data_IF_741417158454
#
_entry.id   IF_741417158454
#
_cell.length_a   1.000
_cell.length_b   1.000
_cell.length_c   1.000
_cell.angle_alpha   90.00
_cell.angle_beta   90.00
_cell.angle_gamma   90.00
#
_symmetry.space_group_name_H-M   'P 1'
#
loop_
_entity.id
_entity.type
_entity.pdbx_description
1 polymer ?
#
# COMPACT_ATOMS: atom_id res chain seq x y z
N UNK A 1 26.24 -17.31 5.87
CA UNK A 1 25.71 -18.04 7.18
C UNK A 1 25.13 -16.69 7.40
N UNK A 2 23.27 -16.66 7.42
CA UNK A 2 22.40 -16.15 7.86
C UNK A 2 22.06 -17.01 8.65
N UNK A 3 22.15 -16.31 10.05
CA UNK A 3 21.07 -16.76 11.00
C UNK A 3 19.65 -16.64 10.92
N UNK A 4 19.11 -17.46 10.88
CA UNK A 4 17.60 -17.47 10.84
C UNK A 4 17.38 -17.46 12.87
N UNK A 5 16.49 -16.13 12.92
CA UNK A 5 16.26 -16.37 14.22
C UNK A 5 14.41 -16.92 14.76
N UNK A 6 14.63 -17.61 15.48
CA UNK A 6 13.76 -18.53 15.60
C UNK A 6 12.30 -16.87 16.25
N UNK A 7 10.98 -17.04 16.04
CA UNK A 7 10.25 -15.79 16.06
C UNK A 7 9.62 -16.11 17.45
N UNK A 8 10.12 -16.98 18.33
CA UNK A 8 9.40 -17.44 19.81
C UNK A 8 10.10 -17.07 20.59
N UNK A 9 11.95 -16.72 20.21
CA UNK A 9 12.93 -15.85 21.49
C UNK A 9 12.77 -14.24 21.05
N UNK A 10 11.93 -13.73 19.98
CA UNK A 10 11.59 -12.41 20.27
C UNK A 10 10.29 -11.97 21.22
N UNK A 11 9.68 -13.08 21.33
CA UNK A 11 8.44 -12.59 22.18
C UNK A 11 8.49 -12.57 23.70
N UNK A 12 9.77 -13.30 24.43
CA UNK A 12 9.85 -14.08 25.88
C UNK A 12 10.74 -13.01 26.34
N UNK A 13 11.63 -12.26 25.47
CA UNK A 13 12.18 -11.02 26.42
C UNK A 13 11.61 -9.46 26.00
N UNK A 14 11.11 -9.08 27.43
CA UNK A 14 10.96 -8.11 28.07
C UNK A 14 9.73 -7.25 28.92
N UNK A 15 10.15 -6.79 29.99
CA UNK A 15 9.49 -5.53 30.00
C UNK A 15 9.86 -3.61 29.88
N UNK A 16 11.77 -4.10 29.90
CA UNK A 16 12.26 -2.91 29.83
C UNK A 16 13.34 -2.39 28.79
N UNK A 17 12.86 -2.92 27.67
CA UNK A 17 14.21 -2.71 26.55
C UNK A 17 13.55 -1.38 26.06
N UNK A 18 14.60 -0.51 26.21
CA UNK A 18 14.47 0.67 25.49
C UNK A 18 13.96 0.96 23.68
N UNK A 19 13.40 1.60 23.57
CA UNK A 19 12.40 2.17 21.99
C UNK A 19 13.70 2.60 21.00
N UNK A 20 14.32 3.02 21.68
CA UNK A 20 16.20 2.96 20.67
C UNK A 20 16.47 1.63 19.94
N UNK A 21 16.23 0.61 20.43
CA UNK A 21 16.48 -0.74 19.45
C UNK A 21 15.72 -1.08 18.72
N UNK A 22 14.46 -0.74 18.94
CA UNK A 22 13.61 -0.82 17.99
C UNK A 22 13.60 -0.07 16.76
N UNK A 23 13.99 1.35 16.79
CA UNK A 23 14.51 2.32 15.73
C UNK A 23 15.49 1.90 15.18
N UNK A 24 16.63 1.18 15.94
CA UNK A 24 18.11 1.13 15.52
C UNK A 24 17.85 -0.38 14.33
N UNK A 25 16.77 -1.23 14.56
CA UNK A 25 16.45 -2.75 13.84
C UNK A 25 15.59 -2.67 12.66
N UNK A 26 14.90 -1.54 12.81
CA UNK A 26 13.82 -1.28 11.76
C UNK A 26 14.61 -0.55 10.52
N UNK A 27 15.68 0.08 11.11
CA UNK A 27 16.17 0.95 10.29
C UNK A 27 17.63 -0.19 9.57
N UNK A 28 18.21 -1.05 10.19
CA UNK A 28 18.75 -1.87 9.44
C UNK A 28 17.96 -2.94 8.94
N UNK A 29 16.81 -3.24 8.82
CA UNK A 29 15.69 -4.01 8.35
C UNK A 29 15.66 -3.67 6.97
N UNK A 30 15.38 -2.22 6.67
CA UNK A 30 15.44 -1.10 5.92
C UNK A 30 16.16 -1.21 4.73
N UNK A 31 17.23 -1.07 5.21
CA UNK A 31 18.88 -1.27 4.62
C UNK A 31 18.70 -2.58 4.01
N UNK A 32 18.88 -3.46 4.31
CA UNK A 32 18.52 -4.98 4.17
C UNK A 32 17.62 -5.23 2.94
N UNK A 33 16.95 -4.49 3.31
CA UNK A 33 15.37 -4.39 1.88
C UNK A 33 15.91 -4.05 0.31
N UNK A 34 16.47 -2.52 1.01
CA UNK A 34 17.34 -1.58 -0.19
C UNK A 34 18.03 -2.26 -0.82
N UNK A 35 18.54 -3.32 -0.06
CA UNK A 35 19.48 -3.55 -1.32
C UNK A 35 19.39 -5.18 -2.20
N UNK A 36 17.99 -5.63 -2.27
CA UNK A 36 17.74 -6.34 -2.67
C UNK A 36 16.91 -5.55 -4.08
N UNK A 37 17.13 -6.39 -5.20
CA UNK A 37 16.02 -6.43 -6.62
C UNK A 37 15.21 -7.21 -6.66
N UNK A 38 14.34 -6.45 -5.56
CA UNK A 38 12.70 -6.81 -5.26
C UNK A 38 12.01 -7.20 -7.17
N UNK A 39 12.57 -6.33 -7.71
CA UNK A 39 11.61 -6.27 -9.04
C UNK A 39 11.87 -7.35 -10.08
N UNK A 40 13.17 -7.70 -9.95
CA UNK A 40 13.44 -9.03 -10.56
C UNK A 40 13.35 -10.47 -9.30
N UNK A 41 13.45 -10.36 -8.63
CA UNK A 41 13.14 -11.59 -7.39
C UNK A 41 11.77 -11.77 -7.05
N UNK A 42 10.49 -10.74 -6.79
CA UNK A 42 9.49 -10.32 -6.21
C UNK A 42 9.47 -10.71 -4.64
N UNK A 43 7.98 -11.08 -4.46
CA UNK A 43 8.31 -10.86 -3.32
C UNK A 43 8.48 -12.60 -2.65
N UNK A 44 8.93 -12.91 -2.29
CA UNK A 44 9.56 -14.19 -1.72
C UNK A 44 9.06 -14.25 -0.18
N UNK A 45 9.44 -15.69 0.24
CA UNK A 45 9.01 -15.79 1.88
C UNK A 45 10.10 -15.13 2.51
N UNK A 46 11.60 -14.68 2.18
CA UNK A 46 12.79 -13.91 2.86
C UNK A 46 12.35 -12.74 3.00
N UNK A 47 11.67 -12.20 1.91
CA UNK A 47 11.63 -10.78 2.19
C UNK A 47 10.17 -10.61 3.12
N UNK A 48 9.24 -11.44 2.67
CA UNK A 48 7.76 -11.73 3.38
C UNK A 48 8.29 -11.61 5.55
N UNK A 49 9.46 -12.69 5.57
CA UNK A 49 10.00 -12.55 6.79
C UNK A 49 10.43 -11.38 7.13
N UNK A 50 11.21 -10.59 6.57
CA UNK A 50 11.93 -9.50 6.65
C UNK A 50 9.96 -8.28 7.18
N UNK A 51 9.80 -8.09 6.13
CA UNK A 51 8.42 -7.34 6.31
C UNK A 51 7.76 -7.54 7.60
N UNK A 52 7.20 -8.83 8.30
CA UNK A 52 7.19 -9.25 9.38
C UNK A 52 7.85 -8.44 10.54
N UNK A 53 9.26 -8.63 10.51
CA UNK A 53 10.18 -8.50 11.26
C UNK A 53 10.18 -6.63 11.42
N UNK A 54 10.14 -5.74 10.13
CA UNK A 54 9.66 -4.54 9.95
C UNK A 54 8.54 -4.32 11.02
N UNK A 55 7.65 -4.55 10.72
CA UNK A 55 5.91 -4.60 11.44
C UNK A 55 6.00 -4.69 12.51
N UNK A 56 6.59 -5.56 13.42
CA UNK A 56 7.04 -5.75 15.08
C UNK A 56 7.91 -4.63 15.50
N UNK A 57 8.74 -3.85 14.65
CA UNK A 57 9.62 -2.61 14.96
C UNK A 57 8.97 -1.86 14.75
N UNK A 58 7.71 -1.34 14.06
CA UNK A 58 6.88 -0.34 13.64
C UNK A 58 5.67 -0.34 14.61
N UNK A 59 5.59 -0.99 14.98
CA UNK A 59 4.14 -1.18 16.18
C UNK A 59 4.38 -1.10 17.38
N UNK A 60 4.16 -0.09 18.17
CA UNK A 60 4.19 0.41 19.44
C UNK A 60 3.90 -0.87 20.34
N UNK A 61 5.37 -1.07 21.30
CA UNK A 61 4.72 -2.12 22.23
C UNK A 61 3.98 -2.08 23.25
N UNK A 62 3.21 -0.64 23.54
CA UNK A 62 1.80 -0.35 24.00
C UNK A 62 1.08 -0.88 23.65
N UNK A 63 1.00 -0.66 22.35
CA UNK A 63 -0.37 -0.63 21.43
C UNK A 63 -0.83 -2.07 21.13
N UNK A 64 -0.16 -3.19 20.89
CA UNK A 64 -0.05 -4.62 20.30
C UNK A 64 0.68 -5.12 21.55
N UNK A 65 -0.38 -5.55 22.49
CA UNK A 65 0.14 -6.67 23.37
C UNK A 65 0.49 -7.71 22.59
N UNK A 66 1.73 -7.84 22.51
CA UNK A 66 1.78 -8.97 21.82
C UNK A 66 1.34 -9.26 20.75
N UNK A 67 -0.22 -9.19 20.54
CA UNK A 67 -1.36 -9.18 19.83
C UNK A 67 -0.70 -10.05 17.86
N UNK A 68 -0.28 -11.35 17.87
CA UNK A 68 0.48 -11.24 16.20
C UNK A 68 -0.55 -10.62 15.27
N UNK A 69 -1.96 -11.41 15.85
CA UNK A 69 -3.08 -10.24 14.46
C UNK A 69 -2.68 -9.18 13.70
N UNK A 70 -2.52 -8.21 14.50
CA UNK A 70 -1.92 -7.11 14.34
C UNK A 70 -0.47 -6.76 13.33
N UNK A 71 0.60 -7.76 13.75
CA UNK A 71 1.90 -7.69 12.88
C UNK A 71 2.07 -8.44 11.76
N UNK A 72 0.94 -9.16 11.81
CA UNK A 72 0.09 -10.39 10.61
C UNK A 72 -0.67 -9.30 9.61
N UNK A 73 -0.82 -8.90 10.16
CA UNK A 73 -2.21 -8.01 9.34
C UNK A 73 -1.19 -6.46 8.25
N UNK A 74 -0.61 -5.92 9.10
CA UNK A 74 0.52 -4.93 9.03
C UNK A 74 1.49 -5.36 7.87
N UNK A 75 2.18 -6.54 8.10
CA UNK A 75 2.93 -7.35 7.11
C UNK A 75 2.21 -7.71 5.75
N UNK A 76 0.96 -8.04 6.04
CA UNK A 76 0.17 -8.33 4.72
C UNK A 76 -0.10 -7.07 4.18
N UNK A 77 -0.27 -5.63 4.74
CA UNK A 77 -0.26 -4.87 4.12
C UNK A 77 1.25 -4.15 3.33
N UNK A 78 2.65 -4.54 4.15
CA UNK A 78 3.71 -4.20 3.31
C UNK A 78 3.69 -4.90 2.07
N UNK A 79 3.30 -6.07 2.56
CA UNK A 79 3.58 -7.24 1.37
C UNK A 79 2.69 -6.51 -0.17
N UNK A 80 1.64 -6.25 -0.09
CA UNK A 80 0.41 -5.67 -0.99
C UNK A 80 1.02 -4.37 -1.48
N UNK A 81 1.86 -3.68 -1.07
CA UNK A 81 2.60 -2.62 -1.49
C UNK A 81 3.34 -2.58 -2.29
N UNK A 82 4.56 -3.77 -2.10
CA UNK A 82 5.63 -3.97 -2.46
C UNK A 82 5.35 -4.89 -3.63
N UNK A 83 4.52 -5.83 -3.83
CA UNK A 83 3.79 -6.53 -5.15
C UNK A 83 3.36 -5.65 -5.85
N UNK A 84 2.39 -4.56 -5.62
CA UNK A 84 2.40 -3.39 -6.30
C UNK A 84 3.38 -2.99 -7.47
N UNK A 85 4.30 -2.48 -6.48
CA UNK A 85 5.61 -1.76 -7.34
C UNK A 85 6.22 -2.69 -8.22
N UNK A 86 6.01 -3.62 -7.59
CA UNK A 86 6.89 -4.85 -8.36
C UNK A 86 6.34 -5.06 -9.80
N UNK A 87 5.19 -5.30 -9.66
CA UNK A 87 4.23 -5.26 -11.19
C UNK A 87 4.28 -4.02 -11.72
N UNK A 88 4.28 -2.97 -10.96
CA UNK A 88 4.25 -1.56 -12.01
C UNK A 88 5.62 -1.36 -12.61
N UNK A 89 6.33 -1.87 -11.94
CA UNK A 89 7.99 -1.46 -12.15
C UNK A 89 8.28 -2.94 -13.71
N UNK A 90 7.98 -3.48 -13.65
CA UNK A 90 7.90 -4.96 -14.14
C UNK A 90 7.49 -4.10 -15.32
N UNK A 91 6.25 -3.61 -15.29
CA UNK A 91 5.48 -3.28 -16.68
C UNK A 91 5.97 -2.01 -17.64
N UNK A 92 6.80 -1.39 -16.60
CA UNK A 92 7.44 0.21 -16.75
C UNK A 92 8.64 -0.65 -18.05
N UNK A 93 9.68 -1.69 -17.25
CA UNK A 93 10.88 -1.92 -17.90
C UNK A 93 10.32 -2.51 -19.09
N UNK A 94 9.13 -3.15 -19.08
CA UNK A 94 9.24 -4.08 -20.45
C UNK A 94 8.16 -3.25 -21.84
N UNK A 95 7.78 -2.12 -21.35
CA UNK A 95 7.56 -1.18 -21.89
C UNK A 95 9.30 -0.22 -22.48
N UNK A 96 9.90 0.35 -21.72
CA UNK A 96 10.86 0.66 -22.13
C UNK A 96 11.75 -0.08 -23.01
N UNK A 97 11.93 -1.69 -22.59
CA UNK A 97 12.43 -2.36 -23.58
C UNK A 97 11.58 -2.70 -24.90
N UNK A 98 10.26 -2.17 -25.43
CA UNK A 98 9.49 -2.06 -26.69
C UNK A 98 10.32 -0.83 -27.56
N UNK A 99 10.26 0.32 -26.66
CA UNK A 99 10.30 1.12 -26.96
C UNK A 99 11.92 1.31 -27.93
N UNK A 100 12.93 0.66 -26.82
CA UNK A 100 14.21 0.38 -27.45
C UNK A 100 14.48 -0.33 -28.39
N UNK A 101 13.74 -1.36 -29.03
CA UNK A 101 13.03 -2.22 -29.64
C UNK A 101 12.95 -1.64 -31.02
N UNK A 102 11.93 -0.89 -30.84
CA UNK A 102 11.36 -0.04 -32.32
C UNK A 102 12.27 1.38 -32.61
N UNK A 103 13.72 1.51 -31.67
CA UNK A 103 14.41 2.77 -32.24
C UNK A 103 15.49 2.08 -32.98
N UNK A 104 15.92 0.71 -32.68
CA UNK A 104 16.73 -0.15 -33.42
C UNK A 104 15.88 -0.41 -34.61
N UNK A 105 15.29 -0.82 -35.18
CA UNK A 105 14.02 -1.31 -36.28
C UNK A 105 13.58 0.17 -37.10
N UNK A 106 14.24 1.17 -36.96
CA UNK A 106 14.33 2.61 -37.79
C UNK A 106 15.22 1.46 -38.98
N UNK A 107 14.39 1.54 -39.95
CA UNK A 107 15.00 1.14 -41.35
C UNK A 107 16.32 2.38 -41.53
N UNK A 108 17.54 2.07 -41.90
CA UNK A 108 18.38 2.75 -41.77
C UNK A 108 18.07 3.08 -43.69
N UNK A 109 16.90 4.25 -43.86
CA UNK A 109 16.91 4.56 -45.28
C UNK A 109 18.18 4.77 -45.78
N UNK A 110 18.54 4.02 -46.54
CA UNK A 110 19.75 4.17 -47.54
C UNK A 110 19.87 5.37 -47.67
N UNK A 111 20.69 6.71 -46.53
CA UNK A 111 21.38 7.65 -47.22
C UNK A 111 22.83 7.41 -48.51
N UNK A 112 22.13 6.80 -49.47
CA UNK A 112 22.91 6.70 -50.59
C UNK A 112 22.33 7.69 -51.63
N UNK A 113 21.30 8.54 -52.04
CA UNK A 113 20.89 9.64 -52.66
C UNK A 113 20.87 11.30 -52.18
N UNK A 114 22.43 11.64 -51.69
CA UNK A 114 21.97 13.12 -51.54
C UNK A 114 23.79 13.61 -51.68
N UNK A 115 24.10 13.01 -52.32
CA UNK A 115 25.89 13.62 -52.84
C UNK A 115 25.96 14.24 -54.37
N UNK A 116 24.69 15.14 -54.37
CA UNK A 116 24.50 16.16 -55.45
C UNK A 116 25.05 17.17 -54.87
N UNK A 117 26.53 17.32 -54.65
CA UNK A 117 27.04 18.68 -54.00
C UNK A 117 27.61 19.56 -55.25
N UNK A 118 26.63 20.61 -55.41
CA UNK A 118 27.26 21.73 -56.42
C UNK A 118 28.55 22.10 -56.50
N UNK A 119 29.12 22.24 -57.65
CA UNK A 119 30.77 22.37 -57.49
C UNK A 119 30.80 23.90 -56.88
N UNK A 120 31.41 23.97 -55.63
CA UNK A 120 31.73 25.16 -55.12
C UNK A 120 33.51 25.56 -55.87
N UNK A 121 32.95 27.34 -56.32
CA UNK A 121 34.30 27.49 -57.16
C UNK A 121 34.96 27.62 -55.58
N UNK A 122 36.36 27.50 -56.12
CA UNK A 122 37.69 27.29 -55.94
C UNK A 122 37.97 28.94 -55.41
N UNK A 123 38.57 29.12 -53.97
CA UNK A 123 38.82 30.24 -53.39
C UNK A 123 39.50 30.16 -52.00
N UNK A 124 41.08 30.46 -52.04
CA UNK A 124 41.44 31.23 -50.67
C UNK A 124 41.42 30.03 -49.78
N UNK A 125 42.69 29.30 -49.74
CA UNK A 125 43.63 28.82 -48.59
C UNK A 125 44.42 30.23 -47.62
N UNK A 126 43.92 30.36 -46.33
CA UNK A 126 44.70 31.07 -45.23
C UNK A 126 45.06 30.06 -44.23
N UNK A 127 46.05 29.98 -44.34
CA UNK A 127 47.10 29.30 -43.02
C UNK A 127 46.48 29.56 -41.92
N UNK A 128 46.74 28.48 -41.00
CA UNK A 128 46.49 28.64 -39.63
C UNK A 128 46.96 27.51 -39.22
N UNK A 129 48.00 27.45 -38.74
CA UNK A 129 49.00 26.63 -37.61
C UNK A 129 48.54 26.12 -36.12
N UNK A 130 48.51 24.85 -36.52
CA UNK A 130 48.29 24.00 -34.78
C UNK A 130 49.32 23.60 -34.95
N UNK A 131 49.75 23.72 -33.26
CA UNK A 131 51.08 22.77 -33.41
C UNK A 131 50.42 21.43 -32.38
N UNK A 132 51.78 20.64 -32.84
CA UNK A 132 51.49 19.08 -32.68
C UNK A 132 52.13 19.07 -30.88
N UNK A 133 51.23 17.56 -30.95
CA UNK A 133 51.33 16.73 -29.37
C UNK A 133 50.60 15.79 -29.65
N UNK A 134 51.36 14.90 -30.58
CA UNK A 134 51.00 13.45 -30.80
C UNK A 134 51.25 12.54 -29.89
N UNK A 135 51.16 11.97 -28.91
CA UNK A 135 51.51 10.72 -28.32
C UNK A 135 51.25 9.68 -28.99
N UNK A 136 52.70 8.91 -30.03
CA UNK A 136 52.64 7.82 -30.00
C UNK A 136 51.92 7.02 -29.27
N UNK A 137 51.31 6.06 -28.96
CA UNK A 137 50.93 4.56 -28.70
C UNK A 137 51.07 3.66 -29.51
N UNK A 138 51.57 2.69 -29.56
CA UNK A 138 52.04 1.28 -30.30
C UNK A 138 50.75 0.48 -30.20
N UNK A 139 50.50 0.08 -31.18
CA UNK A 139 49.72 -1.27 -30.97
C UNK A 139 50.28 -2.50 -30.61
N UNK A 140 49.82 -3.09 -29.20
CA UNK A 140 49.98 -4.47 -28.54
C UNK A 140 49.52 -5.45 -30.04
N UNK A 141 50.72 -5.89 -31.03
CA UNK A 141 49.63 -7.21 -31.51
C UNK A 141 49.27 -8.43 -30.90
N UNK A 142 48.05 -8.87 -30.81
CA UNK A 142 47.00 -9.86 -30.64
C UNK A 142 47.64 -11.01 -30.88
N UNK A 143 47.68 -12.00 -29.98
CA UNK A 143 48.07 -13.70 -30.62
C UNK A 143 46.80 -13.79 -31.82
N UNK A 144 47.49 -14.89 -32.85
CA UNK A 144 46.66 -15.33 -33.57
C UNK A 144 45.91 -16.58 -33.41
N UNK A 145 44.58 -16.96 -33.38
CA UNK A 145 44.28 -18.13 -32.96
C UNK A 145 44.68 -19.34 -33.97
N UNK A 146 44.83 -20.24 -33.55
CA UNK A 146 45.09 -21.30 -34.13
C UNK A 146 43.69 -22.18 -34.53
N UNK A 147 43.49 -22.29 -35.26
CA UNK A 147 42.43 -23.43 -36.37
C UNK A 147 43.19 -24.82 -35.88
N UNK A 148 42.05 -24.86 -34.67
CA UNK A 148 41.72 -26.75 -34.85
C UNK A 148 40.60 -27.27 -35.29
N UNK A 149 41.07 -27.96 -36.36
CA UNK A 149 40.39 -28.80 -37.46
C UNK A 149 39.61 -30.06 -36.47
N UNK A 150 37.67 -29.35 -36.58
CA UNK A 150 36.95 -30.31 -36.03
C UNK A 150 36.62 -31.55 -36.97
N UNK A 151 36.90 -32.58 -35.58
CA UNK A 151 36.93 -34.21 -36.42
C UNK A 151 34.81 -34.13 -35.88
N UNK A 152 34.32 -35.06 -37.20
CA UNK A 152 32.89 -35.40 -37.28
C UNK A 152 32.43 -36.12 -36.38
N UNK A 153 31.40 -35.49 -35.48
CA UNK A 153 30.94 -36.42 -34.38
C UNK A 153 29.99 -37.33 -35.14
N UNK A 154 29.73 -38.56 -34.62
CA UNK A 154 28.58 -39.63 -34.99
C UNK A 154 27.14 -39.29 -34.73
N UNK A 155 26.06 -38.97 -35.47
CA UNK A 155 24.88 -38.63 -35.27
C UNK A 155 24.20 -39.50 -34.35
N UNK A 156 23.67 -39.25 -33.27
CA UNK A 156 22.70 -40.09 -32.35
C UNK A 156 21.47 -39.91 -32.62
N UNK A 157 20.60 -40.37 -32.86
CA UNK A 157 19.24 -40.30 -33.60
C UNK A 157 18.45 -40.03 -32.00
N UNK A 158 18.27 -38.87 -31.18
CA UNK A 158 16.85 -38.62 -30.61
C UNK A 158 15.81 -38.57 -30.94
N UNK A 159 14.88 -39.60 -30.05
CA UNK A 159 13.53 -40.31 -30.28
C UNK A 159 12.56 -38.50 -30.36
N UNK A 160 11.84 -38.23 -31.34
CA UNK A 160 11.01 -37.50 -31.21
C UNK A 160 9.86 -37.70 -30.11
N UNK A 161 9.97 -36.76 -29.37
CA UNK A 161 8.71 -36.79 -28.00
C UNK A 161 7.35 -36.41 -29.14
N UNK A 162 6.01 -37.64 -28.29
CA UNK A 162 5.08 -37.34 -28.63
C UNK A 162 4.19 -36.00 -28.25
N UNK A 163 3.82 -35.07 -29.27
CA UNK A 163 3.16 -34.38 -28.74
C UNK A 163 1.62 -34.68 -28.38
N UNK A 164 1.89 -34.11 -26.39
CA UNK A 164 0.37 -34.34 -26.31
C UNK A 164 -0.18 -32.90 -25.75
N UNK A 165 -1.46 -32.32 -26.62
CA UNK A 165 -2.17 -31.61 -26.89
C UNK A 165 -2.65 -31.27 -25.59
N UNK A 166 -2.21 -29.97 -25.08
CA UNK A 166 -2.43 -29.16 -24.00
C UNK A 166 -4.25 -28.29 -24.15
N UNK A 167 -5.06 -28.78 -23.30
CA UNK A 167 -6.74 -28.42 -23.30
C UNK A 167 -5.88 -26.48 -23.50
N UNK A 168 -6.72 -25.62 -24.60
CA UNK A 168 -7.23 -24.71 -24.74
C UNK A 168 -7.81 -23.84 -23.67
N UNK A 169 -6.81 -23.37 -23.51
CA UNK A 169 -7.25 -21.73 -22.60
C UNK A 169 -8.54 -21.01 -22.99
N UNK A 170 -8.93 -20.55 -22.25
CA UNK A 170 -10.08 -19.92 -22.87
C UNK A 170 -9.86 -18.32 -23.72
N UNK A 171 -10.16 -18.13 -24.58
CA UNK A 171 -9.80 -16.82 -25.43
C UNK A 171 -10.03 -15.72 -24.70
N UNK A 172 -8.61 -14.48 -23.89
CA UNK A 172 -9.21 -13.53 -23.39
C UNK A 172 -9.71 -12.45 -24.97
N UNK A 173 -10.76 -11.59 -24.29
CA UNK A 173 -11.37 -10.83 -25.65
C UNK A 173 -10.09 -9.11 -25.89
N UNK A 174 -9.73 -9.15 -27.05
CA UNK A 174 -8.88 -8.37 -27.70
C UNK A 174 -9.22 -7.10 -26.44
N UNK A 175 -10.66 -6.60 -26.61
CA UNK A 175 -10.78 -5.49 -25.89
C UNK A 175 -10.63 -5.15 -24.36
N UNK A 176 -11.06 -6.22 -23.62
CA UNK A 176 -10.53 -6.60 -22.06
C UNK A 176 -9.14 -5.78 -21.45
N UNK A 177 -8.19 -6.33 -22.45
CA UNK A 177 -6.76 -6.64 -22.33
C UNK A 177 -6.70 -5.26 -22.33
N UNK A 178 -7.10 -4.72 -23.92
CA UNK A 178 -6.30 -3.51 -24.13
C UNK A 178 -6.77 -1.91 -22.95
N UNK A 179 -8.14 -2.25 -22.10
CA UNK A 179 -8.74 -1.62 -21.82
C UNK A 179 -7.76 -1.70 -20.24
N UNK A 180 -7.18 -3.03 -19.55
CA UNK A 180 -6.29 -2.95 -18.64
C UNK A 180 -5.15 -2.70 -18.93
N UNK A 181 -4.44 -2.93 -19.92
CA UNK A 181 -3.09 -2.27 -20.55
C UNK A 181 -3.10 -0.61 -20.47
N UNK A 182 -4.19 0.09 -20.92
CA UNK A 182 -4.27 1.41 -20.77
C UNK A 182 -4.42 2.12 -19.27
N UNK A 183 -5.83 1.13 -18.60
CA UNK A 183 -5.81 1.51 -17.17
C UNK A 183 -4.58 1.66 -16.16
N UNK A 184 -3.43 0.45 -16.45
CA UNK A 184 -2.16 0.41 -15.55
C UNK A 184 -1.05 1.71 -15.89
N UNK A 185 -1.38 1.91 -17.23
CA UNK A 185 -0.53 2.49 -18.11
C UNK A 185 -0.48 4.42 -17.68
N UNK A 186 -1.79 4.49 -17.30
CA UNK A 186 -2.18 5.86 -16.33
C UNK A 186 -1.80 5.95 -15.18
N UNK A 187 -2.09 4.68 -14.52
CA UNK A 187 -1.56 4.76 -12.87
C UNK A 187 -0.02 5.00 -12.68
N UNK A 188 0.66 3.98 -13.84
CA UNK A 188 2.55 4.61 -13.52
C UNK A 188 2.85 5.51 -14.07
N UNK A 189 2.11 6.54 -15.06
CA UNK A 189 2.36 7.74 -15.45
C UNK A 189 2.50 8.83 -14.05
N UNK A 190 0.97 8.15 -13.48
CA UNK A 190 0.39 8.98 -12.15
C UNK A 190 1.45 9.12 -11.56
N UNK A 191 2.28 7.91 -10.94
CA UNK A 191 2.96 7.39 -10.07
C UNK A 191 4.65 7.94 -10.11
N UNK A 192 5.04 8.06 -11.52
CA UNK A 192 6.16 8.83 -12.18
C UNK A 192 5.84 10.24 -12.13
N UNK A 193 5.06 10.39 -12.47
CA UNK A 193 4.66 12.08 -11.86
C UNK A 193 4.60 12.82 -10.12
N UNK A 194 4.22 11.91 -9.09
CA UNK A 194 4.49 12.34 -7.79
C UNK A 194 5.77 12.10 -7.11
N UNK A 195 6.19 11.22 -8.23
CA UNK A 195 7.62 10.23 -7.47
C UNK A 195 8.86 11.62 -8.11
N UNK A 196 8.35 12.41 -9.12
CA UNK A 196 9.72 13.16 -9.55
C UNK A 196 9.24 14.71 -9.24
N UNK A 197 8.40 15.30 -7.93
CA UNK A 197 8.46 16.48 -7.81
C UNK A 197 9.89 16.19 -6.74
N UNK A 198 10.04 17.32 -6.68
CA UNK A 198 11.32 17.71 -5.65
C UNK A 198 10.84 17.85 -4.56
N UNK A 199 11.13 17.29 -3.53
CA UNK A 199 10.76 17.06 -1.90
C UNK A 199 10.20 18.38 -1.01
N UNK A 200 10.56 19.23 -2.08
CA UNK A 200 10.66 20.90 -1.07
C UNK A 200 9.37 21.87 -1.45
N UNK A 201 8.92 21.88 -2.05
CA UNK A 201 7.75 23.01 -2.28
C UNK A 201 6.56 23.16 -2.62
N UNK A 202 5.78 21.65 -3.28
CA UNK A 202 4.58 21.52 -3.46
C UNK A 202 3.95 20.45 -3.40
N UNK A 203 4.22 20.28 -1.95
CA UNK A 203 2.93 19.32 -1.26
C UNK A 203 1.51 19.52 -1.71
N UNK A 204 0.80 20.88 -1.69
CA UNK A 204 -0.28 20.92 -1.82
C UNK A 204 -0.87 20.46 -2.98
N UNK A 205 0.20 20.48 -4.24
CA UNK A 205 -0.46 20.03 -5.66
C UNK A 205 0.01 18.35 -5.47
N UNK A 206 0.46 17.92 -4.35
CA UNK A 206 0.82 16.31 -4.23
C UNK A 206 -0.39 15.64 -3.51
N UNK A 207 -1.36 17.24 -2.71
CA UNK A 207 -2.13 16.57 -1.51
C UNK A 207 -3.71 16.57 -2.95
N UNK A 208 -3.68 17.26 -3.04
CA UNK A 208 -4.73 17.76 -4.60
C UNK A 208 -4.59 16.84 -5.60
N UNK A 209 -3.98 16.17 -6.10
CA UNK A 209 -3.72 15.54 -6.93
C UNK A 209 -4.41 13.98 -6.19
N UNK A 210 -3.30 13.75 -5.39
CA UNK A 210 -4.13 12.43 -4.48
C UNK A 210 -5.55 12.49 -4.02
N UNK A 211 -6.19 13.78 -3.70
CA UNK A 211 -7.48 13.86 -3.36
C UNK A 211 -8.38 13.86 -4.55
N UNK A 212 -8.09 14.12 -5.93
CA UNK A 212 -8.33 14.14 -7.34
C UNK A 212 -8.97 12.60 -7.53
N UNK A 213 -7.68 11.42 -7.35
CA UNK A 213 -7.45 9.89 -7.75
C UNK A 213 -8.62 9.39 -6.69
N UNK A 214 -8.57 9.98 -5.27
CA UNK A 214 -9.28 9.49 -4.72
C UNK A 214 -11.10 9.81 -4.70
N UNK A 215 -11.23 10.85 -5.20
CA UNK A 215 -12.47 11.65 -5.68
C UNK A 215 -13.08 10.48 -6.97
N UNK A 216 -12.18 10.36 -7.89
CA UNK A 216 -12.31 9.55 -9.24
C UNK A 216 -12.72 8.05 -9.31
N UNK A 217 -12.06 7.53 -7.77
CA UNK A 217 -11.96 5.86 -7.76
C UNK A 217 -13.45 6.15 -6.86
N UNK A 218 -14.01 6.93 -6.20
CA UNK A 218 -15.45 6.81 -5.54
C UNK A 218 -16.38 7.12 -6.90
N UNK A 219 -16.48 8.09 -7.34
CA UNK A 219 -17.17 8.92 -8.90
C UNK A 219 -17.55 6.89 -9.51
N UNK A 220 -16.39 6.41 -9.79
CA UNK A 220 -16.56 5.49 -10.99
C UNK A 220 -17.16 4.22 -9.49
N UNK A 221 -16.88 4.05 -8.69
CA UNK A 221 -17.38 3.41 -7.69
C UNK A 221 -19.03 3.76 -7.83
N UNK A 222 -19.71 4.47 -7.60
CA UNK A 222 -21.07 5.22 -7.73
C UNK A 222 -21.58 4.64 -8.98
N UNK A 223 -20.91 4.96 -10.14
CA UNK A 223 -21.19 4.77 -11.23
C UNK A 223 -21.45 3.32 -11.72
N UNK A 224 -20.68 2.34 -10.86
CA UNK A 224 -20.75 1.03 -11.25
C UNK A 224 -21.94 0.72 -10.50
N UNK A 225 -21.83 1.32 -8.92
CA UNK A 225 -23.41 0.99 -8.59
C UNK A 225 -24.60 1.09 -8.91
N UNK A 226 -24.61 2.31 -9.51
CA UNK A 226 -25.64 2.65 -10.58
C UNK A 226 -26.32 2.00 -11.60
N UNK A 227 -24.90 1.19 -12.22
CA UNK A 227 -25.15 0.64 -13.59
C UNK A 227 -25.64 -0.43 -13.58
N UNK A 228 -24.69 -1.31 -12.19
CA UNK A 228 -25.71 -2.67 -11.84
C UNK A 228 -26.62 -3.03 -10.80
N UNK A 229 -27.30 -1.50 -10.38
CA UNK A 229 -28.73 -1.43 -9.99
C UNK A 229 -29.90 -2.09 -10.53
N UNK A 230 -29.91 -1.77 -11.88
CA UNK A 230 -31.00 -2.07 -12.93
C UNK A 230 -31.29 -3.90 -12.90
N UNK A 231 -30.02 -4.29 -13.09
CA UNK A 231 -29.10 -5.83 -12.55
C UNK A 231 -29.58 -6.77 -11.63
N UNK A 232 -29.21 -5.88 -10.52
CA UNK A 232 -29.85 -6.54 -9.19
C UNK A 232 -31.06 -6.38 -9.12
N UNK A 233 -31.95 -5.56 -9.54
CA UNK A 233 -33.20 -5.15 -9.30
C UNK A 233 -34.11 -6.25 -10.10
N UNK A 234 -33.57 -6.64 -11.91
CA UNK A 234 -33.78 -7.39 -12.44
C UNK A 234 -33.65 -9.27 -11.76
N UNK A 235 -32.91 -9.56 -11.25
CA UNK A 235 -32.28 -10.63 -10.56
C UNK A 235 -33.50 -10.94 -9.49
N UNK A 236 -33.66 -9.76 -8.21
CA UNK A 236 -34.72 -9.82 -7.64
C UNK A 236 -35.86 -9.97 -7.77
N UNK A 237 -36.92 -9.43 -8.88
CA UNK A 237 -37.34 -9.67 -9.50
C UNK A 237 -38.08 -11.35 -10.28
N UNK A 238 -36.74 -11.84 -10.87
CA UNK A 238 -37.15 -12.97 -11.14
C UNK A 238 -37.01 -13.98 -9.84
N UNK A 239 -36.07 -13.61 -8.93
CA UNK A 239 -36.45 -14.34 -7.77
C UNK A 239 -37.45 -14.58 -7.07
N UNK A 240 -38.35 -13.46 -6.98
CA UNK A 240 -39.62 -13.68 -6.35
C UNK A 240 -40.65 -14.36 -7.17
N UNK A 241 -40.61 -14.17 -8.80
CA UNK A 241 -41.56 -14.28 -9.31
C UNK A 241 -41.51 -16.13 -9.83
N UNK A 242 -40.27 -16.62 -9.58
CA UNK A 242 -39.26 -18.45 -9.56
C UNK A 242 -39.73 -19.09 -8.09
N UNK A 243 -40.90 -19.03 -7.35
CA UNK A 243 -40.54 -19.82 -5.98
C UNK A 243 -39.93 -20.91 -6.02
N UNK A 244 -38.49 -20.96 -5.03
CA UNK A 244 -37.91 -22.22 -5.00
C UNK A 244 -38.38 -23.42 -5.11
N UNK A 245 -37.62 -24.25 -5.93
CA UNK A 245 -38.93 -25.35 -5.89
C UNK A 245 -38.89 -26.33 -4.24
N UNK A 246 -39.48 -26.70 -4.17
CA UNK A 246 -39.99 -27.31 -2.78
C UNK A 246 -38.63 -28.32 -2.48
N UNK A 247 -37.81 -27.79 -1.63
CA UNK A 247 -36.58 -28.73 -0.84
C UNK A 247 -37.13 -30.24 -1.12
N UNK A 248 -36.93 -31.09 -1.78
CA UNK A 248 -36.93 -32.27 -1.61
C UNK A 248 -36.06 -32.88 -0.82
N UNK A 249 -36.34 -33.40 0.59
CA UNK A 249 -35.42 -34.20 1.39
C UNK A 249 -35.10 -35.14 0.96
N UNK A 250 -33.89 -35.02 0.35
CA UNK A 250 -33.21 -36.14 -0.34
C UNK A 250 -32.41 -36.73 0.64
N UNK A 251 -32.85 -37.54 1.14
CA UNK A 251 -32.51 -39.31 2.52
C UNK A 251 -31.28 -39.39 1.55
N UNK A 252 -29.92 -38.79 1.83
CA UNK A 252 -28.86 -39.34 0.92
C UNK A 252 -28.46 -40.60 2.15
N UNK A 253 -28.91 -41.79 1.99
CA UNK A 253 -28.30 -43.23 2.13
C UNK A 253 -27.51 -43.25 1.35
N UNK A 254 -25.96 -43.55 2.54
CA UNK A 254 -24.60 -43.20 1.94
C UNK A 254 -25.02 -45.09 1.43
N UNK A 255 -24.27 -45.10 0.02
CA UNK A 255 -24.79 -46.66 -0.44
C UNK A 255 -23.02 -47.26 -0.27
N UNK A 256 -22.71 -48.40 0.26
CA UNK A 256 -21.64 -48.94 0.77
C UNK A 256 -21.04 -49.15 -0.69
N UNK A 257 -19.67 -48.68 -0.59
CA UNK A 257 -18.79 -49.01 -2.42
C UNK A 257 -18.56 -50.36 -2.43
N UNK A 258 -18.35 -51.27 -3.01
CA UNK A 258 -18.22 -52.63 -3.48
C UNK A 258 -16.44 -52.62 -3.19
N UNK A 259 -16.03 -53.58 -2.37
CA UNK A 259 -14.14 -53.71 -2.42
C UNK A 259 -14.00 -54.67 -3.64
N UNK A 260 -12.85 -53.32 -3.83
CA UNK A 260 -12.06 -53.79 -5.33
C UNK A 260 -10.55 -53.86 -4.39
N UNK A 261 -10.29 -55.61 -4.59
CA UNK A 261 -9.23 -56.23 -4.62
C UNK A 261 -7.99 -55.59 -4.60
N UNK A 262 -7.38 -54.92 -4.15
CA UNK A 262 -6.01 -54.54 -4.52
C UNK A 262 -5.05 -54.86 -2.99
N UNK A 263 -4.19 -56.54 -4.20
CA UNK A 263 -3.28 -56.81 -3.05
C UNK A 263 -1.85 -55.58 -2.94
N UNK A 264 -1.89 -55.34 -1.24
CA UNK A 264 -0.86 -54.24 -1.42
C UNK A 264 0.67 -55.22 -0.91
N UNK A 265 1.70 -54.85 -1.60
CA UNK A 265 3.18 -55.25 -0.72
C UNK A 265 3.38 -55.08 0.38
N UNK A 266 3.91 -56.41 0.55
CA UNK A 266 4.51 -56.88 2.00
C UNK A 266 5.25 -55.61 2.42
N UNK A 267 4.75 -54.87 3.91
CA UNK A 267 5.88 -53.64 4.69
C UNK A 267 6.36 -54.29 6.07
N UNK A 268 6.72 -55.23 6.16
CA UNK A 268 7.59 -55.97 7.35
C UNK A 268 8.56 -54.97 7.94
N UNK A 269 7.93 -54.49 9.35
CA UNK A 269 9.66 -54.00 10.02
C UNK A 269 9.60 -52.41 10.07
N UNK A 270 8.62 -51.51 10.76
CA UNK A 270 8.82 -50.53 11.41
C UNK A 270 8.95 -50.79 13.14
N UNK A 271 9.76 -50.45 13.82
CA UNK A 271 9.24 -50.40 15.24
C UNK A 271 8.81 -49.38 15.85
N UNK A 272 7.91 -49.72 16.69
CA UNK A 272 6.85 -49.37 17.64
C UNK A 272 7.48 -47.93 18.27
N UNK A 273 6.79 -46.90 17.84
CA UNK A 273 6.49 -45.55 18.60
C UNK A 273 6.60 -45.70 19.83
N UNK A 274 6.85 -45.36 21.34
CA UNK A 274 5.87 -45.11 22.67
C UNK A 274 5.45 -43.84 22.59
N UNK A 275 3.76 -44.34 22.91
CA UNK A 275 2.58 -43.43 23.37
C UNK A 275 3.48 -42.64 23.90
N UNK A 276 2.84 -41.65 23.42
CA UNK A 276 3.45 -40.16 24.05
C UNK A 276 2.68 -39.96 25.77
N UNK A 277 3.29 -39.42 26.51
CA UNK A 277 2.66 -39.11 27.80
C UNK A 277 1.05 -38.10 27.83
N UNK A 278 -0.09 -38.40 28.78
CA UNK A 278 -0.79 -37.82 29.01
C UNK A 278 -0.77 -36.66 29.25
N UNK A 279 -1.34 -35.22 29.13
CA UNK A 279 -0.97 -33.65 29.32
C UNK A 279 -1.62 -33.85 30.98
N UNK A 280 -0.88 -33.50 32.11
CA UNK A 280 -1.61 -33.40 33.35
C UNK A 280 -2.70 -32.62 33.19
N UNK A 281 -4.03 -32.80 34.20
CA UNK A 281 -4.94 -31.59 34.11
C UNK A 281 -4.35 -31.05 34.96
N UNK A 282 -3.70 -29.93 35.11
CA UNK A 282 -3.94 -28.64 36.02
C UNK A 282 -5.26 -27.69 36.25
N UNK A 283 -5.92 -27.78 37.18
CA UNK A 283 -6.86 -27.59 37.60
C UNK A 283 -6.52 -25.56 37.67
N UNK A 284 -8.10 -24.50 37.44
CA UNK A 284 -8.22 -23.51 37.44
C UNK A 284 -7.98 -22.99 38.73
N UNK A 285 -6.86 -21.75 38.85
CA UNK A 285 -6.66 -21.21 39.99
C UNK A 285 -7.98 -20.74 40.40
N UNK A 286 -8.52 -20.59 41.94
CA UNK A 286 -9.85 -19.65 42.65
C UNK A 286 -9.21 -18.39 41.95
N UNK A 287 -10.35 -18.04 41.61
CA UNK A 287 -11.25 -16.59 41.07
C UNK A 287 -11.19 -15.25 42.50
N UNK A 288 -10.75 -14.72 42.22
CA UNK A 288 -9.91 -13.31 43.05
C UNK A 288 -11.73 -12.77 43.88
N UNK A 289 -12.24 -12.58 44.60
CA UNK A 289 -13.30 -11.86 45.23
C UNK A 289 -13.25 -10.60 44.89
N UNK A 290 -14.61 -10.06 44.02
CA UNK A 290 -14.97 -8.93 43.28
C UNK A 290 -14.90 -7.94 44.09
N UNK A 291 -14.46 -6.62 43.80
CA UNK A 291 -14.07 -5.56 44.57
C UNK A 291 -15.40 -4.75 45.00
N UNK A 292 -15.03 -4.53 46.70
CA UNK A 292 -16.84 -3.98 47.32
C UNK A 292 -17.21 -2.99 46.58
N UNK A 293 -18.11 -2.44 45.57
CA UNK A 293 -18.37 -0.59 45.64
C UNK A 293 -18.62 0.37 47.32
N UNK A 294 -17.36 1.57 46.72
CA UNK A 294 -17.49 2.20 47.62
C UNK A 294 -18.70 3.46 47.23
N UNK A 295 -19.41 3.68 47.95
CA UNK A 295 -20.57 4.66 47.88
C UNK A 295 -19.73 5.82 47.64
N UNK A 296 -20.03 6.95 46.45
CA UNK A 296 -19.66 8.53 46.44
C UNK A 296 -20.96 8.98 47.46
N UNK A 297 -20.53 10.18 47.89
CA UNK A 297 -21.20 11.08 48.43
C UNK A 297 -22.08 12.14 47.61
N UNK A 298 -22.81 12.30 47.54
CA UNK A 298 -24.11 13.38 46.70
C UNK A 298 -24.00 14.45 46.69
N UNK A 299 -23.21 15.24 45.70
CA UNK A 299 -23.74 16.76 45.66
C UNK A 299 -24.98 17.21 45.58
N UNK A 300 -25.14 18.28 46.10
CA UNK A 300 -26.02 18.94 45.63
C UNK A 300 -26.31 20.09 44.38
N UNK A 301 -27.37 20.44 44.03
CA UNK A 301 -27.24 20.94 42.90
C UNK A 301 -27.25 22.87 43.38
N UNK A 302 -26.38 23.46 42.50
CA UNK A 302 -26.49 25.03 42.89
C UNK A 302 -27.66 25.64 41.96
N UNK A 303 -27.80 27.00 42.38
CA UNK A 303 -29.45 27.48 42.34
C UNK A 303 -29.38 28.19 40.99
N UNK A 304 -30.22 28.11 40.26
CA UNK A 304 -30.58 28.94 39.03
C UNK A 304 -30.87 30.19 39.07
N UNK A 305 -29.85 31.17 38.58
CA UNK A 305 -30.40 32.17 38.46
C UNK A 305 -31.04 32.83 37.21
N UNK A 306 -32.29 33.51 37.77
CA UNK A 306 -33.67 34.02 36.37
C UNK A 306 -33.60 35.65 36.15
N UNK A 307 -33.27 35.67 35.27
CA UNK A 307 -33.03 37.74 35.59
C UNK A 307 -34.40 38.04 34.71
N UNK A 308 -35.19 39.26 35.09
CA UNK A 308 -36.34 39.32 35.27
C UNK A 308 -36.46 40.08 33.76
N UNK A 309 -37.81 40.05 33.80
CA UNK A 309 -38.85 40.28 32.29
C UNK A 309 -39.22 41.70 32.49
N UNK A 310 -38.68 42.09 31.49
CA UNK A 310 -38.83 43.44 30.59
C UNK A 310 -40.09 43.38 29.78
N UNK A 311 -41.43 44.09 30.59
CA UNK A 311 -42.66 43.88 29.57
C UNK A 311 -42.01 45.15 28.42
N UNK A 312 -43.89 44.48 27.59
CA UNK A 312 -43.77 45.15 26.25
C UNK A 312 -44.63 46.23 26.43
N UNK A 313 -44.62 46.77 25.09
CA UNK A 313 -45.91 46.74 24.04
C UNK A 313 -45.85 46.44 22.71
N UNK A 314 -47.16 45.90 22.58
CA UNK A 314 -47.24 45.38 20.76
C UNK A 314 -47.45 46.74 20.19
N UNK A 315 -48.01 46.74 18.81
CA UNK A 315 -48.83 47.13 18.01
C UNK A 315 -49.15 45.57 16.87
N UNK A 316 -50.33 45.60 16.70
CA UNK A 316 -51.43 44.72 16.11
C UNK A 316 -50.77 44.90 13.91
N UNK A 317 -50.74 43.22 14.17
CA UNK A 317 -50.97 43.41 12.18
C UNK A 317 -51.59 41.82 11.72
N UNK A 318 -52.44 41.92 11.20
CA UNK A 318 -53.22 40.36 10.90
C UNK A 318 -52.14 39.99 10.04
N UNK A 319 -51.82 38.55 9.94
CA UNK A 319 -51.55 37.59 8.58
C UNK A 319 -50.08 37.93 8.24
N UNK A 320 -49.37 36.51 8.94
CA UNK A 320 -48.13 36.01 8.02
C UNK A 320 -48.04 34.56 8.75
N UNK A 321 -48.30 33.30 8.42
CA UNK A 321 -47.88 31.61 8.65
C UNK A 321 -46.87 32.46 9.80
N UNK A 322 -46.53 31.69 10.88
CA UNK A 322 -44.93 31.63 11.76
C UNK A 322 -44.29 30.59 11.38
N UNK A 323 -43.17 31.42 10.19
CA UNK A 323 -42.06 30.64 10.07
C UNK A 323 -41.30 30.88 10.88
N UNK A 324 -41.02 29.13 11.94
CA UNK A 324 -40.66 29.15 13.11
C UNK A 324 -39.03 29.96 12.62
N UNK A 325 -38.69 31.05 12.73
CA UNK A 325 -37.23 31.66 12.75
C UNK A 325 -36.48 31.02 13.86
N UNK A 326 -36.24 29.71 13.64
CA UNK A 326 -35.22 29.12 14.85
C UNK A 326 -33.77 30.10 14.79
N UNK A 327 -34.19 30.99 16.38
CA UNK A 327 -33.04 31.62 16.76
C UNK A 327 -31.86 31.27 16.43
N UNK A 328 -31.15 32.00 15.02
CA UNK A 328 -29.84 31.45 15.17
C UNK A 328 -29.14 32.58 15.26
N UNK A 329 -28.34 32.04 17.19
CA UNK A 329 -27.50 32.91 17.50
C UNK A 329 -26.31 32.93 16.54
N UNK A 330 -25.93 34.09 15.97
CA UNK A 330 -24.56 34.50 15.42
C UNK A 330 -23.69 33.35 15.83
N UNK A 331 -23.43 32.18 15.11
CA UNK A 331 -22.56 31.08 15.39
C UNK A 331 -21.10 31.89 16.04
N UNK A 332 -20.92 31.64 16.83
CA UNK A 332 -19.58 32.21 17.69
C UNK A 332 -18.33 31.55 17.03
N UNK A 333 -17.60 31.89 15.60
CA UNK A 333 -16.48 31.38 14.89
C UNK A 333 -15.73 31.71 16.30
N UNK A 334 -15.09 30.98 16.12
CA UNK A 334 -13.40 31.00 17.23
C UNK A 334 -12.77 31.97 16.64
N UNK A 335 -12.29 32.81 17.31
CA UNK A 335 -11.40 33.86 16.82
C UNK A 335 -9.73 33.04 17.36
N UNK A 336 -9.11 33.76 16.41
CA UNK A 336 -7.84 32.56 17.23
C UNK A 336 -7.55 33.33 18.28
N UNK A 337 -6.35 32.75 18.70
CA UNK A 337 -5.55 33.11 20.05
C UNK A 337 -4.40 33.85 19.99
N UNK A 338 -4.49 34.95 21.10
CA UNK A 338 -2.75 35.55 20.58
C UNK A 338 -1.40 34.68 21.25
N UNK A 339 -0.41 34.77 20.24
CA UNK A 339 0.39 33.83 20.78
C UNK A 339 1.72 33.37 21.33
N UNK A 340 0.94 33.87 22.86
CA UNK A 340 0.92 33.87 24.15
C UNK A 340 1.10 32.74 24.93
N UNK A 341 0.54 31.95 24.03
CA UNK A 341 -0.43 30.28 24.72
C UNK A 341 1.09 28.86 24.09
N UNK A 342 1.75 28.60 25.08
CA UNK A 342 2.58 27.49 24.72
C UNK A 342 2.24 26.10 23.70
N UNK A 343 2.55 25.88 23.23
CA UNK A 343 2.15 24.51 21.97
C UNK A 343 1.25 23.38 23.01
N UNK A 344 0.15 22.83 22.90
CA UNK A 344 0.10 22.28 23.83
C UNK A 344 0.22 20.44 23.30
N UNK A 345 0.76 20.26 22.33
CA UNK A 345 1.26 19.12 22.15
C UNK A 345 3.05 18.89 22.75
N UNK A 346 3.67 20.01 22.54
CA UNK A 346 4.80 20.17 22.75
C UNK A 346 5.22 20.63 24.34
N UNK A 347 4.30 21.31 24.57
CA UNK A 347 4.18 22.11 25.87
C UNK A 347 6.19 23.27 25.24
N UNK A 348 5.88 23.47 24.43
CA UNK A 348 7.42 24.76 24.14
C UNK A 348 6.55 25.92 23.65
N UNK A 349 6.59 26.97 24.02
CA UNK A 349 6.43 28.57 22.91
C UNK A 349 6.67 28.39 21.25
N UNK A 350 5.41 29.33 21.24
CA UNK A 350 5.64 29.31 19.43
C UNK A 350 6.10 30.49 19.33
N UNK A 351 7.89 30.58 18.52
CA UNK A 351 8.07 31.72 18.26
C UNK A 351 7.61 32.48 17.23
N UNK A 352 7.03 31.98 16.17
CA UNK A 352 6.72 32.85 15.24
C UNK A 352 5.43 32.25 14.42
N UNK A 353 4.32 33.52 14.62
CA UNK A 353 2.89 33.46 13.69
C UNK A 353 2.98 32.41 12.58
N UNK A 354 3.84 32.51 12.25
CA UNK A 354 4.03 31.18 10.55
C UNK A 354 4.36 30.05 10.76
N UNK A 355 5.05 29.95 11.94
CA UNK A 355 5.14 28.35 12.59
C UNK A 355 3.73 27.66 13.56
N UNK A 356 3.00 28.49 13.60
CA UNK A 356 1.77 28.35 14.14
C UNK A 356 0.46 27.96 13.22
N UNK A 357 -0.33 26.98 13.76
CA UNK A 357 -1.93 26.88 12.89
C UNK A 357 -2.54 26.91 14.44
N UNK A 358 -3.95 27.15 13.92
CA UNK A 358 -4.93 27.41 15.07
C UNK A 358 -5.93 26.67 14.60
N UNK A 359 -6.56 26.34 15.68
CA UNK A 359 -8.51 25.58 15.54
C UNK A 359 -9.31 26.70 14.78
N UNK A 360 -9.92 26.42 13.94
CA UNK A 360 -10.93 27.28 13.22
C UNK A 360 -12.34 27.10 13.60
N UNK A 361 -12.50 25.24 13.93
CA UNK A 361 -13.74 24.72 14.37
C UNK A 361 -14.22 25.19 15.85
N UNK A 362 -13.48 25.18 16.76
CA UNK A 362 -14.07 25.23 18.04
C UNK A 362 -13.03 26.01 18.89
N UNK A 363 -11.80 25.90 19.07
CA UNK A 363 -10.61 25.95 20.75
C UNK A 363 -9.87 27.20 19.91
N UNK A 364 -9.81 27.66 18.70
CA UNK A 364 -8.83 28.95 19.00
C UNK A 364 -7.44 29.20 19.00
N UNK A 365 -7.03 27.87 19.87
CA UNK A 365 -5.82 27.66 20.53
C UNK A 365 -4.44 27.56 19.02
N UNK A 366 -3.37 28.07 19.40
CA UNK A 366 -2.53 27.90 18.71
C UNK A 366 -1.35 26.92 18.68
N UNK A 367 -0.68 26.14 17.56
CA UNK A 367 -0.03 24.66 17.99
C UNK A 367 0.91 24.53 16.91
N UNK A 368 2.37 24.32 17.03
CA UNK A 368 3.39 24.30 15.91
C UNK A 368 2.70 23.42 14.78
N UNK A 369 3.09 24.08 13.71
CA UNK A 369 2.74 23.18 12.60
C UNK A 369 2.95 21.73 12.49
N UNK A 370 4.50 21.30 12.61
CA UNK A 370 4.69 20.36 12.77
C UNK A 370 4.35 19.36 13.99
N UNK A 371 4.05 19.72 14.80
CA UNK A 371 3.19 19.17 15.93
C UNK A 371 1.65 18.71 15.26
N UNK A 372 0.99 19.90 14.64
CA UNK A 372 -0.27 19.56 14.62
C UNK A 372 -0.58 18.19 13.03
N UNK A 373 0.59 18.68 12.04
CA UNK A 373 1.12 17.31 11.08
C UNK A 373 0.98 16.20 11.90
N UNK A 374 1.99 16.07 12.45
CA UNK A 374 2.12 14.24 13.32
C UNK A 374 0.75 14.24 14.03
N UNK A 375 -0.15 14.86 14.64
CA UNK A 375 -1.11 14.29 15.99
C UNK A 375 -2.41 14.23 14.28
N UNK A 376 -2.32 15.18 13.50
CA UNK A 376 -3.09 14.42 12.18
C UNK A 376 -2.90 13.63 11.27
N UNK A 377 -1.88 12.99 11.25
CA UNK A 377 -1.12 11.52 10.44
C UNK A 377 -1.71 10.50 11.49
N UNK A 378 -1.44 10.67 13.00
CA UNK A 378 -1.85 9.91 13.98
C UNK A 378 -3.28 9.37 13.91
N UNK A 379 -4.37 10.38 14.09
CA UNK A 379 -5.57 10.33 13.51
C UNK A 379 -5.77 9.43 12.41
N UNK A 380 -5.22 10.18 11.05
CA UNK A 380 -5.65 9.34 10.00
C UNK A 380 -5.33 7.61 9.54
N UNK A 381 -4.11 7.60 10.37
CA UNK A 381 -3.97 6.48 10.45
C UNK A 381 -4.68 5.55 11.52
N UNK A 382 -5.54 5.94 12.15
CA UNK A 382 -6.21 5.55 12.98
C UNK A 382 -7.42 5.40 12.54
N UNK A 383 -7.84 5.91 11.39
CA UNK A 383 -8.91 5.63 10.75
C UNK A 383 -10.08 6.82 11.59
N UNK A 384 -9.56 8.01 12.22
CA UNK A 384 -10.63 8.83 12.71
C UNK A 384 -10.43 10.17 12.25
N UNK A 385 -11.32 10.74 12.27
CA UNK A 385 -11.59 12.24 12.23
C UNK A 385 -10.58 12.89 13.25
N UNK A 386 -10.11 13.96 12.12
CA UNK A 386 -9.67 14.82 12.63
C UNK A 386 -10.32 16.35 13.52
N UNK A 387 -10.24 16.47 14.84
CA UNK A 387 -11.06 16.80 15.93
C UNK A 387 -9.71 17.67 16.73
N UNK A 388 -10.46 18.78 17.23
CA UNK A 388 -9.46 19.57 18.16
C UNK A 388 -8.57 18.90 19.49
N UNK A 389 -7.32 18.86 19.35
CA UNK A 389 -6.19 18.19 19.84
C UNK A 389 -6.60 18.30 21.37
N UNK A 390 -7.23 19.55 21.49
CA UNK A 390 -7.18 19.87 23.24
C UNK A 390 -8.56 19.33 23.75
N UNK A 391 -9.52 18.76 23.31
CA UNK A 391 -10.31 17.90 23.57
C UNK A 391 -10.64 16.51 23.83
#
# INVERSE_FOLDING_TARGET
>A
MVQLWDAREVLDMRPHIKGFEYKARASNILTQISTLDVVQRGVDQEMTAQLRNLAACTLCPRWHSGDESQINSTTLKFRQVVERFVVVSRAQRRELGRRNGQRRQIPIFDVQQQDQRPPALAGQQHNREQPANRVHLRPRQAPVPIERAALPLPQVRVPVPLQQQAPALPEEQPNELAHRVRQDANLAGVFQQLYSFRIEEDWELADDMLHQIIQGHSDRREQNQERERPQVRAERSIARDHPRPPRARADVRLRPRPAANIQAPDLEQQPAIPPAPRPRFVPPPPRSPAPVAIRQPTIPPAPRYIPPLARAPRPYGPGAPAAIIKNTQPQHLPRRQPLDDDCYVCYEAIDHLDDAVWCKAECGKNIHRGCFEQWAREKIIAGQDITCAHW
#
